data_IF_625760588689
#
_entry.id   IF_625760588689
#
_cell.length_a   1.000
_cell.length_b   1.000
_cell.length_c   1.000
_cell.angle_alpha   90.00
_cell.angle_beta   90.00
_cell.angle_gamma   90.00
#
_symmetry.space_group_name_H-M   'P 1'
#
loop_
_entity.id
_entity.type
_entity.pdbx_description
1 polymer ?
#
# COMPACT_ATOMS: atom_id res chain seq x y z
N UNK A 1 14.66 6.96 -19.39
CA UNK A 1 15.81 7.40 -18.84
C UNK A 1 17.02 6.46 -20.18
N UNK A 2 17.56 7.35 -21.33
CA UNK A 2 18.39 6.86 -22.13
C UNK A 2 19.60 6.51 -21.25
N UNK A 3 19.73 4.87 -21.00
CA UNK A 3 21.21 4.78 -20.36
C UNK A 3 21.99 4.59 -21.47
N UNK A 4 22.77 5.92 -21.50
CA UNK A 4 24.76 5.58 -22.43
C UNK A 4 24.54 4.65 -21.95
N UNK A 5 24.85 3.39 -22.76
CA UNK A 5 25.72 2.53 -22.47
C UNK A 5 26.87 2.92 -23.38
N UNK A 6 27.87 4.00 -22.15
CA UNK A 6 29.35 4.41 -22.48
C UNK A 6 30.30 3.39 -22.77
N UNK A 7 30.60 3.27 -23.91
CA UNK A 7 31.60 2.51 -24.26
C UNK A 7 32.78 2.95 -23.58
N UNK A 8 33.00 2.62 -22.45
CA UNK A 8 34.15 2.04 -21.43
C UNK A 8 33.72 0.92 -20.53
N UNK A 9 34.93 0.40 -20.55
CA UNK A 9 34.37 -1.52 -20.20
C UNK A 9 34.75 -1.61 -18.44
N UNK A 10 33.42 -1.68 -18.35
CA UNK A 10 32.67 -1.98 -16.69
C UNK A 10 31.86 -3.05 -17.54
N UNK A 11 32.56 -4.21 -16.85
CA UNK A 11 31.29 -5.93 -16.50
C UNK A 11 30.36 -5.64 -16.79
N UNK A 12 29.87 -6.22 -16.79
CA UNK A 12 28.04 -6.55 -16.99
C UNK A 12 27.84 -7.01 -15.30
N UNK A 13 28.66 -7.63 -14.61
CA UNK A 13 28.93 -7.54 -13.46
C UNK A 13 28.87 -5.99 -12.47
N UNK A 14 29.85 -5.25 -12.97
CA UNK A 14 29.98 -3.92 -12.37
C UNK A 14 28.80 -2.84 -12.79
N UNK A 15 27.89 -3.09 -13.45
CA UNK A 15 26.84 -2.06 -14.45
C UNK A 15 25.53 -2.93 -13.38
N UNK A 16 25.51 -4.22 -13.38
CA UNK A 16 24.56 -4.71 -12.44
C UNK A 16 24.50 -4.12 -11.24
N UNK A 17 25.82 -3.90 -10.67
CA UNK A 17 26.23 -3.18 -9.38
C UNK A 17 25.89 -2.18 -9.19
N UNK A 18 26.07 -1.48 -9.89
CA UNK A 18 25.93 0.05 -10.18
C UNK A 18 24.85 0.45 -10.23
N UNK A 19 23.89 -0.63 -11.01
CA UNK A 19 21.87 -0.67 -11.26
C UNK A 19 21.48 -0.92 -9.52
N UNK A 20 22.03 -1.91 -8.96
CA UNK A 20 21.18 -2.21 -7.25
C UNK A 20 21.88 -1.45 -6.66
N UNK A 21 22.63 -0.64 -6.72
CA UNK A 21 23.21 0.84 -5.71
C UNK A 21 22.24 1.60 -6.45
N UNK A 22 21.84 2.12 -7.57
CA UNK A 22 20.74 3.08 -7.75
C UNK A 22 19.17 3.15 -7.25
N UNK A 23 19.40 1.75 -7.58
CA UNK A 23 17.73 1.32 -6.54
C UNK A 23 17.50 0.66 -4.89
N UNK A 24 18.53 1.24 -4.53
CA UNK A 24 18.90 0.64 -3.30
C UNK A 24 17.45 0.54 -2.31
N UNK A 25 16.92 2.12 -2.64
CA UNK A 25 15.81 1.74 -1.40
C UNK A 25 14.71 1.17 -1.74
N UNK A 26 14.45 0.43 -3.17
CA UNK A 26 13.42 -0.22 -3.73
C UNK A 26 13.44 -1.48 -2.94
N UNK A 27 12.76 -2.67 -2.73
CA UNK A 27 12.70 -3.90 -2.64
C UNK A 27 13.45 -5.10 -3.26
N UNK A 28 13.89 -5.90 -3.08
CA UNK A 28 14.39 -6.77 -4.09
C UNK A 28 13.65 -7.27 -5.77
N UNK A 29 12.08 -7.43 -5.16
CA UNK A 29 11.43 -7.85 -5.93
C UNK A 29 10.67 -6.78 -7.50
N UNK A 30 11.39 -5.81 -6.50
CA UNK A 30 10.50 -3.94 -6.96
C UNK A 30 11.88 -3.62 -7.89
N UNK A 31 13.35 -4.25 -7.87
CA UNK A 31 14.13 -3.63 -8.32
C UNK A 31 14.30 -4.58 -9.14
N UNK A 32 13.82 -5.86 -9.64
CA UNK A 32 13.50 -6.74 -10.68
C UNK A 32 12.65 -6.04 -11.30
N UNK A 33 11.21 -5.67 -11.21
CA UNK A 33 10.12 -5.07 -12.08
C UNK A 33 10.51 -4.02 -12.88
N UNK A 34 11.12 -3.08 -11.97
CA UNK A 34 11.44 -1.53 -12.84
C UNK A 34 12.46 -2.02 -13.51
N UNK A 35 13.27 -3.31 -13.97
CA UNK A 35 14.75 -3.47 -14.66
C UNK A 35 13.50 -4.00 -15.75
N UNK A 36 12.77 -4.41 -15.49
CA UNK A 36 11.63 -5.58 -16.55
C UNK A 36 11.33 -4.62 -17.32
N UNK A 37 10.33 -3.14 -17.09
CA UNK A 37 9.81 -2.35 -17.22
C UNK A 37 10.75 -1.50 -17.89
N UNK A 38 12.20 -1.19 -17.38
CA UNK A 38 12.87 -0.27 -18.39
C UNK A 38 13.56 -0.82 -20.27
N UNK A 39 13.58 -2.26 -19.57
CA UNK A 39 13.92 -3.74 -20.90
C UNK A 39 12.99 -3.49 -21.80
N UNK A 40 11.60 -3.75 -20.87
CA UNK A 40 10.68 -3.89 -21.94
C UNK A 40 10.34 -2.39 -22.89
N UNK A 41 10.70 -1.43 -22.03
CA UNK A 41 10.15 0.09 -22.73
C UNK A 41 12.02 0.28 -23.80
N UNK A 42 12.75 -0.46 -23.62
CA UNK A 42 14.29 0.07 -24.92
C UNK A 42 14.09 -0.76 -25.68
N UNK A 43 13.20 -2.56 -25.21
CA UNK A 43 13.36 -3.29 -26.76
C UNK A 43 12.01 -2.65 -27.71
N UNK A 44 11.23 -2.26 -27.03
CA UNK A 44 10.04 -2.15 -27.55
C UNK A 44 10.14 -0.79 -28.43
N UNK A 45 10.44 0.20 -27.58
CA UNK A 45 11.61 1.35 -28.79
C UNK A 45 12.43 1.42 -30.07
N UNK A 46 12.87 -0.03 -29.64
CA UNK A 46 14.04 -0.31 -30.40
C UNK A 46 13.42 -1.02 -31.80
N UNK A 47 12.05 -1.73 -30.96
CA UNK A 47 11.39 -2.67 -32.38
C UNK A 47 10.70 -1.16 -33.46
N UNK A 48 10.19 -0.49 -32.34
CA UNK A 48 9.58 0.37 -33.81
C UNK A 48 10.32 1.70 -34.21
N UNK A 49 11.38 1.90 -34.18
CA UNK A 49 12.46 2.10 -34.55
C UNK A 49 13.06 1.20 -36.13
N UNK A 50 12.86 -0.05 -35.64
CA UNK A 50 13.73 -0.74 -37.05
C UNK A 50 12.60 -0.77 -37.68
N UNK A 51 11.41 -1.01 -37.59
CA UNK A 51 9.84 -1.23 -38.61
C UNK A 51 9.96 -0.01 -39.35
N UNK A 52 10.38 1.53 -38.79
CA UNK A 52 9.67 2.45 -39.82
C UNK A 52 11.23 2.89 -39.95
N UNK A 53 12.13 2.78 -40.03
CA UNK A 53 13.07 3.41 -40.46
C UNK A 53 13.64 3.99 -42.26
N UNK A 54 13.22 2.83 -42.73
CA UNK A 54 12.93 2.73 -43.99
C UNK A 54 11.72 4.15 -44.63
N UNK A 55 10.56 4.27 -43.65
CA UNK A 55 9.25 4.69 -44.20
C UNK A 55 9.55 6.51 -43.45
N UNK A 56 9.34 6.25 -42.66
CA UNK A 56 9.63 7.93 -41.59
C UNK A 56 10.95 8.17 -41.44
N UNK A 57 11.82 9.11 -41.71
CA UNK A 57 13.07 9.98 -41.33
C UNK A 57 12.70 10.26 -39.91
N UNK A 58 11.92 10.77 -38.88
CA UNK A 58 12.02 11.00 -37.69
C UNK A 58 12.71 9.67 -37.13
N UNK A 59 12.81 8.52 -37.34
CA UNK A 59 12.49 7.00 -36.85
C UNK A 59 13.94 6.87 -37.16
N UNK A 60 14.71 7.19 -38.63
CA UNK A 60 16.27 7.22 -39.24
C UNK A 60 16.98 8.38 -38.41
N UNK A 61 16.69 9.34 -38.17
CA UNK A 61 17.21 10.67 -37.72
C UNK A 61 17.50 10.03 -35.71
N UNK A 62 16.21 9.59 -35.33
CA UNK A 62 16.17 9.04 -33.60
C UNK A 62 17.46 7.95 -34.09
N UNK A 63 17.36 6.92 -34.65
CA UNK A 63 18.75 5.73 -34.98
C UNK A 63 19.91 5.95 -35.05
N UNK A 64 20.05 7.34 -35.77
CA UNK A 64 21.07 7.76 -36.08
C UNK A 64 21.65 8.08 -34.79
N UNK A 65 21.29 9.41 -34.16
CA UNK A 65 21.62 9.49 -33.22
C UNK A 65 21.80 9.02 -32.22
N UNK A 66 20.84 7.88 -31.68
CA UNK A 66 21.20 7.07 -30.48
C UNK A 66 22.96 6.41 -30.60
N UNK A 67 23.25 6.12 -31.67
CA UNK A 67 24.62 5.65 -32.73
C UNK A 67 24.44 3.96 -32.53
N UNK A 68 22.88 3.42 -32.61
CA UNK A 68 22.74 2.27 -32.09
C UNK A 68 21.86 2.06 -33.54
N UNK A 69 22.86 0.92 -34.81
CA UNK A 69 21.99 0.52 -35.57
C UNK A 69 21.68 -0.71 -35.09
N UNK A 70 19.77 -0.92 -34.38
CA UNK A 70 19.53 -2.09 -33.89
C UNK A 70 19.76 -2.88 -35.11
N UNK A 71 19.72 -4.05 -34.72
CA UNK A 71 19.43 -5.49 -36.03
C UNK A 71 18.05 -5.39 -35.88
N UNK A 72 18.09 -5.58 -37.19
CA UNK A 72 16.44 -6.16 -37.57
C UNK A 72 16.47 -8.01 -36.75
N UNK A 73 15.92 -7.53 -35.88
CA UNK A 73 16.38 -9.33 -35.23
C UNK A 73 14.83 -9.33 -35.42
N UNK A 74 14.27 -10.52 -35.94
CA UNK A 74 13.21 -11.15 -35.97
C UNK A 74 12.12 -11.54 -35.07
N UNK A 75 11.63 -10.25 -34.29
CA UNK A 75 11.00 -10.42 -32.92
C UNK A 75 10.55 -11.60 -32.69
N UNK A 76 9.72 -12.21 -33.78
CA UNK A 76 9.13 -13.87 -33.68
C UNK A 76 10.28 -14.88 -33.27
N UNK A 77 11.56 -14.72 -33.77
CA UNK A 77 11.91 -15.86 -33.56
C UNK A 77 12.57 -15.37 -32.01
N UNK A 78 12.54 -14.20 -31.26
CA UNK A 78 12.47 -14.32 -30.17
C UNK A 78 11.74 -14.82 -28.80
N UNK A 79 9.92 -14.96 -29.78
CA UNK A 79 8.80 -15.27 -29.09
C UNK A 79 9.19 -17.14 -29.25
N UNK A 80 9.49 -17.50 -30.41
CA UNK A 80 10.19 -19.20 -30.46
C UNK A 80 10.77 -19.60 -29.80
N UNK A 81 12.03 -18.89 -29.35
CA UNK A 81 13.20 -19.61 -28.23
C UNK A 81 12.02 -19.14 -26.59
N UNK A 82 11.09 -18.64 -26.47
CA UNK A 82 10.23 -18.39 -25.22
C UNK A 82 10.62 -17.45 -24.58
N UNK A 83 11.88 -16.69 -25.01
CA UNK A 83 12.32 -15.35 -24.29
C UNK A 83 11.44 -14.11 -23.59
N UNK A 84 10.76 -13.41 -24.64
CA UNK A 84 9.52 -12.91 -23.86
C UNK A 84 8.54 -13.22 -22.77
N UNK A 85 7.69 -14.62 -22.90
CA UNK A 85 7.36 -15.33 -22.34
C UNK A 85 8.20 -15.51 -20.78
N UNK A 86 9.42 -16.32 -20.67
CA UNK A 86 10.09 -16.28 -19.71
C UNK A 86 10.80 -14.45 -18.90
N UNK A 87 10.92 -13.52 -19.16
CA UNK A 87 11.06 -12.21 -18.68
C UNK A 87 9.56 -11.91 -18.29
N UNK A 88 8.68 -12.02 -18.86
CA UNK A 88 6.96 -11.64 -18.48
C UNK A 88 6.85 -12.62 -16.96
N UNK A 89 7.03 -13.82 -17.01
CA UNK A 89 6.65 -14.69 -15.94
C UNK A 89 7.52 -14.43 -14.97
N UNK A 90 9.00 -14.10 -15.15
CA UNK A 90 9.40 -13.89 -13.66
C UNK A 90 9.10 -12.49 -13.30
N UNK A 91 8.86 -11.51 -14.61
CA UNK A 91 7.99 -10.14 -13.78
C UNK A 91 6.86 -10.33 -13.26
N UNK A 92 6.04 -11.10 -13.36
CA UNK A 92 4.74 -11.50 -12.89
C UNK A 92 4.67 -11.95 -11.43
N UNK A 93 6.03 -13.05 -11.17
CA UNK A 93 5.76 -13.53 -9.71
C UNK A 93 6.48 -12.56 -9.37
N UNK A 94 7.83 -12.04 -9.23
CA UNK A 94 8.28 -10.91 -8.64
C UNK A 94 7.50 -9.71 -7.89
N UNK A 95 6.40 -9.07 -9.10
CA UNK A 95 5.16 -8.61 -8.98
C UNK A 95 3.82 -9.35 -8.07
N UNK A 96 3.53 -10.46 -7.89
CA UNK A 96 3.08 -10.96 -7.03
C UNK A 96 3.35 -11.00 -5.69
N UNK A 97 4.74 -11.24 -4.97
CA UNK A 97 5.57 -10.74 -4.08
C UNK A 97 5.44 -9.59 -3.45
N UNK A 98 5.17 -8.47 -4.13
CA UNK A 98 4.62 -6.97 -3.72
C UNK A 98 3.42 -6.99 -3.73
N UNK A 99 2.23 -8.02 -3.70
CA UNK A 99 0.75 -8.13 -2.97
C UNK A 99 0.79 -7.64 -1.51
N UNK A 100 -0.62 -7.31 -1.61
CA UNK A 100 -0.94 -7.45 -0.34
C UNK A 100 -0.75 -8.10 0.83
N UNK A 101 -1.31 -9.29 0.08
CA UNK A 101 -1.83 -10.74 0.93
C UNK A 101 -0.18 -10.92 1.50
N UNK A 102 0.68 -10.97 0.69
CA UNK A 102 2.03 -11.68 0.85
C UNK A 102 2.80 -10.27 1.72
N UNK A 103 2.41 -9.43 1.99
CA UNK A 103 3.09 -8.04 3.08
C UNK A 103 2.26 -8.42 4.10
N UNK A 104 1.32 -8.82 4.83
CA UNK A 104 0.58 -9.45 6.08
C UNK A 104 1.32 -10.78 6.69
N UNK A 105 2.43 -11.46 5.55
CA UNK A 105 2.77 -12.45 6.07
C UNK A 105 3.96 -12.54 7.70
N UNK A 106 3.52 -12.73 8.48
CA UNK A 106 4.53 -12.16 9.59
C UNK A 106 5.79 -12.83 9.22
N UNK A 107 6.94 -12.13 9.22
CA UNK A 107 8.48 -12.70 8.73
C UNK A 107 8.99 -13.85 9.35
N UNK A 108 8.97 -14.21 10.52
CA UNK A 108 9.31 -15.02 11.36
C UNK A 108 8.69 -16.79 10.44
N UNK A 109 7.42 -16.32 9.60
CA UNK A 109 7.09 -17.63 8.94
C UNK A 109 7.97 -18.35 8.18
N UNK A 110 8.06 -19.58 8.33
CA UNK A 110 9.30 -20.59 7.72
C UNK A 110 8.84 -20.14 5.91
N UNK A 111 7.86 -19.48 5.01
CA UNK A 111 7.66 -19.78 3.61
C UNK A 111 8.11 -18.32 3.66
N UNK A 112 8.70 -16.89 4.09
CA UNK A 112 8.51 -16.08 3.73
C UNK A 112 9.87 -15.62 3.88
N UNK A 113 10.13 -16.34 5.00
CA UNK A 113 11.88 -16.25 5.44
C UNK A 113 12.52 -16.69 4.54
N UNK A 114 12.45 -17.53 3.65
CA UNK A 114 12.93 -18.83 2.85
C UNK A 114 13.06 -18.02 1.82
N UNK A 115 11.74 -17.32 1.56
CA UNK A 115 11.51 -16.56 -0.05
C UNK A 115 12.45 -15.25 0.26
N UNK A 116 12.44 -14.63 1.14
CA UNK A 116 13.16 -13.19 1.51
C UNK A 116 14.67 -13.67 1.44
N UNK A 117 15.46 -14.87 1.85
CA UNK A 117 16.83 -15.37 1.54
C UNK A 117 17.15 -15.44 0.26
N UNK A 118 16.40 -15.72 -0.67
CA UNK A 118 16.23 -15.74 -2.25
C UNK A 118 16.50 -14.79 -3.15
N UNK A 119 15.80 -13.68 -2.47
CA UNK A 119 15.77 -12.54 -3.28
C UNK A 119 16.56 -11.56 -4.13
N UNK A 120 17.71 -11.29 -2.84
CA UNK A 120 19.43 -10.87 -3.64
C UNK A 120 20.02 -11.84 -4.55
N UNK A 121 19.67 -12.92 -4.77
CA UNK A 121 20.72 -13.48 -5.41
C UNK A 121 19.69 -13.49 -6.73
N UNK A 122 17.96 -14.02 -6.49
CA UNK A 122 17.96 -14.00 -7.81
C UNK A 122 17.65 -12.72 -8.44
N UNK A 123 17.55 -11.84 -7.95
CA UNK A 123 17.19 -10.28 -8.39
C UNK A 123 18.58 -9.98 -9.19
N UNK A 124 20.14 -10.44 -8.69
CA UNK A 124 20.73 -9.97 -8.88
C UNK A 124 21.42 -10.76 -10.46
N UNK A 125 20.66 -12.02 -10.62
CA UNK A 125 21.63 -12.61 -11.43
C UNK A 125 19.95 -12.51 -13.14
N UNK A 126 18.89 -11.79 -12.70
CA UNK A 126 18.01 -11.46 -13.52
C UNK A 126 18.36 -10.11 -13.70
N UNK A 127 18.52 -9.06 -13.33
CA UNK A 127 19.11 -7.73 -13.51
C UNK A 127 20.33 -7.91 -14.28
N UNK A 128 21.49 -9.26 -14.18
CA UNK A 128 22.57 -9.32 -15.28
C UNK A 128 22.29 -10.04 -16.20
N UNK A 129 21.07 -11.17 -16.33
CA UNK A 129 20.52 -11.69 -17.71
C UNK A 129 20.01 -10.61 -18.59
N UNK A 130 19.25 -9.46 -17.69
CA UNK A 130 18.48 -8.36 -18.51
C UNK A 130 19.83 -7.41 -19.36
N UNK A 131 20.32 -6.72 -18.36
CA UNK A 131 22.14 -6.39 -18.97
C UNK A 131 22.39 -7.26 -20.28
N UNK A 132 22.60 -8.45 -20.21
CA UNK A 132 23.48 -9.31 -20.83
C UNK A 132 22.41 -9.04 -22.18
N UNK A 133 21.08 -9.67 -22.19
CA UNK A 133 19.57 -9.34 -23.02
C UNK A 133 20.27 -8.40 -23.91
N UNK A 134 20.24 -7.11 -23.47
CA UNK A 134 20.36 -5.72 -23.98
C UNK A 134 21.55 -5.75 -24.58
N UNK A 135 22.64 -6.18 -23.91
CA UNK A 135 23.83 -5.84 -24.87
C UNK A 135 23.70 -6.50 -26.44
N UNK A 136 22.96 -8.19 -26.11
CA UNK A 136 23.30 -8.98 -27.51
C UNK A 136 22.52 -8.36 -28.33
N UNK A 137 20.87 -7.65 -27.84
CA UNK A 137 19.98 -6.90 -29.09
C UNK A 137 20.93 -5.41 -29.42
N UNK A 138 21.65 -5.08 -28.46
CA UNK A 138 22.12 -3.62 -29.30
C UNK A 138 23.28 -3.70 -30.10
N UNK A 139 24.39 -5.37 -30.29
CA UNK A 139 25.20 -5.99 -31.06
C UNK A 139 25.09 -5.53 -32.73
N UNK A 140 25.82 -4.86 -33.45
CA UNK A 140 25.52 -5.48 -34.64
C UNK A 140 26.38 -6.76 -35.19
N UNK A 141 26.17 -7.88 -35.45
CA UNK A 141 26.20 -9.19 -35.45
C UNK A 141 26.37 -9.70 -37.15
N UNK A 142 27.16 -10.24 -37.67
CA UNK A 142 27.33 -11.28 -39.33
C UNK A 142 26.77 -12.34 -39.01
N UNK A 143 26.49 -13.36 -37.48
CA UNK A 143 26.58 -14.38 -37.28
C UNK A 143 24.87 -14.31 -36.16
N UNK A 144 23.93 -14.51 -37.02
CA UNK A 144 22.49 -14.83 -36.78
C UNK A 144 22.20 -15.88 -35.55
N UNK A 145 22.82 -17.70 -36.28
CA UNK A 145 22.43 -18.50 -35.04
C UNK A 145 23.14 -18.58 -34.43
N UNK A 146 24.12 -18.10 -33.96
CA UNK A 146 25.01 -17.97 -32.53
C UNK A 146 24.60 -17.02 -31.23
N UNK A 147 23.50 -16.00 -32.26
CA UNK A 147 23.23 -15.00 -31.08
C UNK A 147 21.15 -15.34 -30.74
N UNK A 148 21.04 -16.30 -31.76
CA UNK A 148 19.28 -16.95 -31.17
C UNK A 148 20.48 -17.93 -29.84
N UNK A 149 21.29 -18.85 -30.45
CA UNK A 149 21.31 -19.93 -29.19
C UNK A 149 22.07 -18.82 -27.86
N UNK A 150 22.55 -18.15 -27.87
CA UNK A 150 23.15 -17.03 -26.53
C UNK A 150 21.89 -16.80 -25.73
N UNK A 151 20.69 -16.03 -26.59
CA UNK A 151 19.32 -15.67 -26.28
C UNK A 151 18.74 -16.86 -25.76
N UNK A 152 18.34 -17.90 -26.03
CA UNK A 152 17.97 -19.27 -25.60
C UNK A 152 18.41 -19.90 -24.45
N UNK A 153 19.88 -19.65 -24.13
CA UNK A 153 20.92 -19.98 -23.00
C UNK A 153 20.22 -19.19 -22.00
N UNK A 154 20.17 -17.83 -22.22
CA UNK A 154 18.93 -16.65 -20.81
C UNK A 154 18.11 -16.91 -20.82
N UNK A 155 17.50 -17.01 -21.42
CA UNK A 155 15.74 -17.16 -21.63
C UNK A 155 15.43 -18.24 -20.76
N UNK A 156 16.36 -19.86 -20.99
CA UNK A 156 16.17 -20.83 -20.16
C UNK A 156 16.62 -20.73 -19.09
N UNK A 157 17.62 -19.65 -18.18
CA UNK A 157 18.29 -19.36 -17.09
C UNK A 157 17.06 -18.12 -16.46
N UNK A 158 16.97 -17.42 -17.24
CA UNK A 158 15.88 -16.53 -16.55
C UNK A 158 14.36 -17.23 -15.90
N UNK A 159 13.94 -18.39 -16.81
CA UNK A 159 13.13 -19.48 -16.70
C UNK A 159 13.24 -20.81 -15.34
N UNK A 160 14.50 -20.75 -15.33
CA UNK A 160 14.96 -21.50 -14.26
C UNK A 160 14.63 -20.68 -12.64
N UNK A 161 15.38 -19.80 -12.99
CA UNK A 161 15.17 -18.49 -11.54
C UNK A 161 13.91 -18.37 -11.63
N UNK A 162 12.87 -18.25 -12.47
CA UNK A 162 11.50 -17.98 -11.95
C UNK A 162 10.52 -19.05 -11.68
N UNK A 163 11.08 -20.01 -11.65
CA UNK A 163 10.65 -21.65 -11.14
C UNK A 163 10.83 -22.15 -9.39
N UNK A 164 12.17 -21.31 -9.29
CA UNK A 164 12.30 -21.27 -8.14
C UNK A 164 11.35 -19.96 -6.98
N UNK A 165 11.16 -18.80 -8.08
CA UNK A 165 10.57 -18.15 -7.05
C UNK A 165 9.08 -18.12 -7.24
N UNK A 166 8.63 -19.12 -8.13
CA UNK A 166 7.41 -19.67 -7.95
C UNK A 166 6.82 -20.19 -6.96
N UNK A 167 7.96 -21.74 -7.00
CA UNK A 167 7.71 -22.50 -6.12
C UNK A 167 7.76 -21.51 -4.38
N UNK A 168 8.48 -20.85 -4.43
CA UNK A 168 8.46 -19.73 -3.09
C UNK A 168 7.33 -19.53 -2.75
N UNK A 169 6.86 -18.77 -3.70
CA UNK A 169 5.43 -18.02 -3.97
C UNK A 169 4.61 -18.72 -3.28
N UNK A 170 4.11 -19.81 -4.08
CA UNK A 170 2.70 -20.90 -4.18
C UNK A 170 2.94 -21.07 -2.22
N UNK A 171 4.24 -21.44 -1.85
CA UNK A 171 3.89 -21.25 -0.17
C UNK A 171 3.92 -20.28 0.62
N UNK A 172 4.24 -19.32 -0.06
CA UNK A 172 4.12 -17.81 0.75
C UNK A 172 2.33 -17.54 0.86
N UNK A 173 1.69 -17.61 -0.70
CA UNK A 173 0.25 -17.85 -0.66
C UNK A 173 -0.47 -18.73 0.31
N UNK A 174 -0.04 -20.00 -0.20
CA UNK A 174 -0.50 -20.84 0.80
C UNK A 174 -1.01 -20.45 2.29
N UNK A 175 0.40 -19.80 3.16
CA UNK A 175 0.39 -19.27 4.29
C UNK A 175 -0.64 -17.92 4.44
N UNK A 176 -0.34 -16.96 3.01
CA UNK A 176 -1.55 -15.96 2.90
C UNK A 176 -2.47 -16.11 3.45
N UNK A 177 -3.35 -17.10 2.86
CA UNK A 177 -4.55 -17.50 2.81
C UNK A 177 -4.72 -17.88 4.24
N UNK A 178 -4.08 -18.76 5.06
CA UNK A 178 -3.94 -18.84 6.51
C UNK A 178 -4.20 -17.48 7.14
N UNK A 179 -3.76 -16.43 7.10
CA UNK A 179 -3.43 -14.85 7.25
C UNK A 179 -4.67 -14.25 6.85
N UNK A 180 -5.05 -14.38 5.76
CA UNK A 180 -6.26 -13.96 5.04
C UNK A 180 -7.31 -14.51 6.31
N UNK A 181 -7.86 -15.70 6.24
CA UNK A 181 -8.61 -16.13 7.31
C UNK A 181 -8.71 -15.99 8.24
N UNK A 182 -7.57 -16.01 9.18
CA UNK A 182 -7.36 -15.25 10.64
C UNK A 182 -7.09 -14.18 10.22
N UNK A 183 -6.98 -13.22 9.50
CA UNK A 183 -7.20 -12.09 9.43
C UNK A 183 -9.20 -11.23 9.68
N UNK A 184 -9.80 -12.37 9.41
CA UNK A 184 -11.01 -12.47 9.34
C UNK A 184 -11.43 -13.05 10.45
N UNK A 185 -10.54 -13.70 11.91
CA UNK A 185 -11.27 -14.82 13.19
C UNK A 185 -10.34 -14.02 14.04
N UNK A 186 -8.63 -13.41 13.68
CA UNK A 186 -7.76 -12.99 14.66
C UNK A 186 -7.83 -11.59 14.78
N UNK A 187 -8.04 -10.98 13.94
CA UNK A 187 -8.21 -9.61 13.54
C UNK A 187 -9.76 -8.41 13.99
N UNK A 188 -10.41 -9.56 14.73
CA UNK A 188 -11.84 -8.88 15.30
C UNK A 188 -11.38 -9.24 16.23
N UNK A 189 -10.86 -8.22 16.74
CA UNK A 189 -10.53 -7.76 18.33
C UNK A 189 -11.99 -7.19 18.55
N UNK A 190 -12.62 -8.19 18.89
CA UNK A 190 -14.18 -8.13 19.00
C UNK A 190 -14.21 -7.01 20.54
N UNK A 191 -14.20 -6.22 20.23
CA UNK A 191 -14.86 -5.37 20.96
C UNK A 191 -16.44 -5.12 20.55
N UNK A 192 -17.56 -5.50 20.82
CA UNK A 192 -18.87 -5.75 20.11
C UNK A 192 -19.44 -5.18 20.20
N UNK A 193 -20.93 -3.99 20.10
CA UNK A 193 -21.02 -2.51 20.36
C UNK A 193 -21.45 -2.53 21.49
N UNK A 194 -22.02 -3.59 22.40
CA UNK A 194 -22.16 -3.43 23.78
C UNK A 194 -20.40 -3.72 24.47
N UNK A 195 -19.74 -4.31 24.08
CA UNK A 195 -17.96 -3.96 24.63
C UNK A 195 -17.56 -2.68 24.49
N UNK A 196 -17.52 -2.27 23.49
CA UNK A 196 -17.45 -0.40 23.01
C UNK A 196 -18.38 0.30 24.25
N UNK A 197 -19.33 0.35 24.31
CA UNK A 197 -20.07 1.03 25.28
C UNK A 197 -20.03 0.67 26.35
N UNK A 198 -19.73 -0.09 26.55
CA UNK A 198 -19.62 -0.72 28.15
C UNK A 198 -17.92 0.05 28.43
N UNK A 199 -16.73 -0.23 27.52
CA UNK A 199 -15.74 0.23 27.76
C UNK A 199 -15.75 2.57 27.81
N UNK A 200 -17.05 2.88 27.03
CA UNK A 200 -16.71 4.28 26.54
C UNK A 200 -17.43 4.77 28.22
N UNK A 201 -18.51 3.94 28.70
CA UNK A 201 -19.25 4.23 30.35
C UNK A 201 -18.31 3.94 31.08
N UNK A 202 -17.01 2.90 31.10
CA UNK A 202 -16.11 2.87 32.10
C UNK A 202 -15.30 4.43 32.19
N UNK A 203 -15.19 4.84 31.29
CA UNK A 203 -13.89 6.21 30.65
C UNK A 203 -14.91 7.23 31.42
N UNK A 204 -16.17 7.38 31.69
CA UNK A 204 -16.98 8.54 31.59
C UNK A 204 -17.08 8.06 33.06
N UNK A 205 -17.56 7.08 33.89
CA UNK A 205 -17.89 6.61 35.17
C UNK A 205 -16.31 6.95 36.12
N UNK A 206 -15.42 6.58 35.47
CA UNK A 206 -13.73 6.55 36.27
C UNK A 206 -13.19 8.35 36.28
N UNK A 207 -13.92 8.94 35.18
CA UNK A 207 -13.60 10.35 35.61
C UNK A 207 -14.77 11.09 36.69
N UNK A 208 -15.11 10.39 37.34
CA UNK A 208 -16.25 11.04 38.41
C UNK A 208 -17.39 11.82 38.05
N UNK A 209 -18.04 11.39 36.95
CA UNK A 209 -19.48 12.61 36.63
C UNK A 209 -20.65 12.11 36.82
N UNK A 210 -20.52 12.42 37.91
CA UNK A 210 -21.96 11.97 38.83
C UNK A 210 -23.11 12.59 38.78
N UNK A 211 -22.64 13.48 37.69
CA UNK A 211 -23.86 14.63 36.94
C UNK A 211 -24.54 14.31 35.92
N UNK A 212 -24.17 13.02 35.69
CA UNK A 212 -24.58 12.13 34.21
C UNK A 212 -26.14 11.66 34.62
N UNK A 213 -26.56 11.54 35.72
CA UNK A 213 -27.82 10.91 35.95
C UNK A 213 -28.69 11.77 35.28
N UNK A 214 -29.86 11.07 34.44
CA UNK A 214 -30.85 11.39 33.82
C UNK A 214 -31.00 12.49 33.13
N UNK A 215 -29.72 12.42 32.14
CA UNK A 215 -29.14 13.05 31.01
C UNK A 215 -29.32 12.09 30.00
N UNK A 216 -29.45 12.42 28.53
CA UNK A 216 -28.80 11.76 27.35
C UNK A 216 -27.34 11.64 27.11
N UNK A 217 -26.69 11.19 26.56
CA UNK A 217 -25.29 10.73 26.50
C UNK A 217 -25.27 11.32 25.13
N UNK A 218 -24.48 11.81 24.30
CA UNK A 218 -24.19 12.30 23.23
C UNK A 218 -22.49 12.43 23.16
N UNK A 219 -22.47 11.47 22.22
CA UNK A 219 -20.65 11.12 22.08
C UNK A 219 -20.47 12.18 20.76
N UNK A 220 -19.21 12.82 21.10
CA UNK A 220 -18.52 13.27 20.16
C UNK A 220 -17.34 12.48 20.04
N UNK A 221 -16.94 12.17 18.67
CA UNK A 221 -15.83 11.33 18.38
C UNK A 221 -15.14 12.01 17.38
N UNK A 222 -13.62 11.78 17.44
CA UNK A 222 -13.59 13.21 16.61
C UNK A 222 -11.59 12.79 16.48
N UNK A 223 -10.84 13.59 15.84
CA UNK A 223 -9.46 13.35 16.01
C UNK A 223 -9.20 14.72 17.06
N UNK A 224 -7.90 15.74 17.29
CA UNK A 224 -7.87 16.68 17.62
C UNK A 224 -7.85 17.97 16.08
N UNK A 225 -7.48 17.48 15.37
CA UNK A 225 -7.98 18.18 14.10
C UNK A 225 -9.57 19.34 14.01
N UNK A 226 -10.56 18.63 14.49
CA UNK A 226 -12.14 19.00 15.06
C UNK A 226 -11.72 20.69 14.91
N UNK A 227 -11.87 21.05 14.18
CA UNK A 227 -12.67 22.90 13.56
C UNK A 227 -13.25 23.63 15.16
N UNK A 228 -12.76 24.77 15.03
CA UNK A 228 -13.32 25.60 16.66
C UNK A 228 -14.25 26.27 16.05
N UNK A 229 -14.94 25.98 14.95
CA UNK A 229 -16.22 26.53 14.34
C UNK A 229 -17.11 25.58 14.78
N UNK A 230 -16.57 24.31 14.61
CA UNK A 230 -17.74 22.71 15.16
C UNK A 230 -17.96 22.79 16.35
N UNK A 231 -16.71 23.47 17.19
CA UNK A 231 -16.72 23.31 18.54
C UNK A 231 -18.02 24.57 18.60
N UNK A 232 -17.97 25.79 18.13
CA UNK A 232 -19.04 26.83 18.55
C UNK A 232 -20.23 26.34 18.72
N UNK A 233 -20.59 25.36 17.43
CA UNK A 233 -21.98 25.18 16.72
C UNK A 233 -22.67 24.08 18.07
N UNK A 234 -21.70 23.32 18.27
CA UNK A 234 -21.98 22.30 19.15
C UNK A 234 -22.18 23.00 21.17
N UNK A 235 -21.11 23.71 21.08
CA UNK A 235 -21.43 24.86 22.38
C UNK A 235 -22.59 25.47 22.57
N UNK A 236 -23.15 26.11 21.08
CA UNK A 236 -24.18 26.70 21.12
C UNK A 236 -25.81 25.59 21.05
N UNK A 237 -25.87 24.92 20.83
CA UNK A 237 -26.46 23.30 20.69
C UNK A 237 -26.43 23.21 22.27
N UNK A 238 -25.68 22.46 22.95
CA UNK A 238 -25.50 22.19 24.24
C UNK A 238 -25.96 23.17 25.49
N UNK A 239 -25.62 24.29 25.13
CA UNK A 239 -26.44 25.54 25.62
C UNK A 239 -27.73 25.63 25.94
N UNK A 240 -28.30 25.06 25.29
CA UNK A 240 -30.04 25.30 25.10
C UNK A 240 -30.43 23.69 25.66
N UNK A 241 -29.81 22.95 25.45
CA UNK A 241 -30.26 21.87 26.20
C UNK A 241 -29.41 20.78 26.81
N UNK A 242 -28.73 21.64 28.08
CA UNK A 242 -27.41 20.88 28.89
C UNK A 242 -28.04 20.26 30.03
N UNK A 243 -29.47 20.74 30.55
CA UNK A 243 -30.54 19.54 31.33
C UNK A 243 -30.82 18.74 30.68
N UNK A 244 -31.18 18.21 29.31
CA UNK A 244 -31.47 16.96 28.90
C UNK A 244 -30.37 15.95 28.28
N UNK A 245 -29.57 17.08 28.12
CA UNK A 245 -28.25 16.00 27.45
C UNK A 245 -26.85 16.49 27.67
N UNK A 246 -25.91 15.30 27.65
CA UNK A 246 -24.41 15.57 28.23
C UNK A 246 -23.55 15.11 26.64
N UNK A 247 -22.82 16.00 26.67
CA UNK A 247 -21.61 15.81 25.36
C UNK A 247 -20.26 15.41 25.97
N UNK A 248 -20.31 13.68 25.82
CA UNK A 248 -18.85 13.29 25.90
C UNK A 248 -17.91 13.14 24.74
N UNK A 249 -16.47 13.79 24.76
CA UNK A 249 -15.88 14.14 23.79
C UNK A 249 -14.83 12.63 24.19
N UNK A 250 -14.66 12.02 23.10
CA UNK A 250 -14.00 10.72 22.31
C UNK A 250 -13.06 11.27 21.27
N UNK A 251 -11.72 11.68 22.19
CA UNK A 251 -10.81 11.83 21.02
C UNK A 251 -10.18 10.41 20.36
N UNK A 252 -9.84 10.77 19.03
CA UNK A 252 -9.51 8.97 18.53
C UNK A 252 -8.12 9.08 17.98
N UNK A 253 -7.13 9.35 18.31
CA UNK A 253 -6.05 9.21 18.24
C UNK A 253 -4.69 7.92 18.17
N UNK A 254 -4.00 7.51 17.19
CA UNK A 254 -2.99 6.95 16.90
C UNK A 254 -1.80 7.22 18.18
N UNK A 255 -2.13 6.67 19.07
CA UNK A 255 -0.89 6.67 20.08
C UNK A 255 0.27 6.39 19.88
N UNK A 256 -0.04 5.25 18.83
CA UNK A 256 1.42 4.81 18.12
C UNK A 256 2.65 5.94 17.85
N UNK A 257 2.07 7.05 17.54
CA UNK A 257 2.88 8.65 17.27
C UNK A 257 2.69 9.34 18.83
N UNK A 258 3.98 10.34 19.14
CA UNK A 258 3.27 11.11 20.10
C UNK A 258 2.38 12.23 19.82
N UNK A 259 0.93 12.49 20.46
CA UNK A 259 0.17 13.58 20.18
C UNK A 259 -0.14 14.61 21.09
N UNK A 260 -0.10 15.72 20.07
CA UNK A 260 -0.35 17.08 20.77
C UNK A 260 -0.92 17.23 21.93
N UNK A 261 -0.57 16.78 22.75
CA UNK A 261 -1.20 16.93 24.46
C UNK A 261 -1.59 18.37 24.62
N UNK A 262 -0.74 19.44 24.56
CA UNK A 262 -1.02 20.97 24.83
C UNK A 262 -2.53 21.23 23.50
N UNK A 263 -2.70 20.73 22.49
CA UNK A 263 -3.63 20.95 21.62
C UNK A 263 -5.22 20.69 22.05
N UNK A 264 -5.14 19.01 22.87
CA UNK A 264 -5.84 18.18 23.39
C UNK A 264 -6.88 19.29 24.55
N UNK A 265 -5.70 19.80 25.12
CA UNK A 265 -5.98 20.39 26.83
C UNK A 265 -6.89 22.08 25.97
N UNK A 266 -6.10 22.87 25.22
CA UNK A 266 -6.45 24.06 24.31
C UNK A 266 -7.84 23.31 24.04
N UNK A 267 -8.60 22.39 22.79
CA UNK A 267 -9.27 22.07 22.69
C UNK A 267 -10.55 21.79 24.14
N UNK A 268 -10.25 21.18 24.79
CA UNK A 268 -11.33 20.85 25.91
C UNK A 268 -11.63 22.41 26.77
N UNK A 269 -10.27 23.14 26.33
CA UNK A 269 -11.42 24.45 27.31
C UNK A 269 -12.01 25.27 26.38
N UNK A 270 -12.05 24.84 25.40
CA UNK A 270 -13.24 25.98 24.19
C UNK A 270 -14.74 24.94 24.66
N UNK A 271 -14.60 23.79 25.13
CA UNK A 271 -15.68 23.05 25.00
C UNK A 271 -16.58 23.29 26.66
N UNK A 272 -17.83 23.63 26.05
CA UNK A 272 -18.72 23.69 27.59
C UNK A 272 -18.91 22.69 28.15
N UNK A 273 -19.06 21.34 27.50
CA UNK A 273 -19.00 19.91 28.65
C UNK A 273 -18.06 19.49 29.42
N UNK A 274 -18.40 19.00 30.73
CA UNK A 274 -17.48 18.80 31.33
C UNK A 274 -16.67 17.36 30.73
N UNK A 275 -17.39 16.31 29.72
CA UNK A 275 -16.96 15.38 29.65
C UNK A 275 -15.95 15.26 28.26
N UNK A 276 -14.54 14.77 28.86
CA UNK A 276 -13.53 14.66 27.52
C UNK A 276 -12.64 13.32 28.63
N UNK A 277 -12.81 12.40 27.38
CA UNK A 277 -11.66 11.24 27.66
C UNK A 277 -10.48 11.88 27.12
N UNK A 278 -9.43 11.39 28.10
CA UNK A 278 -8.08 11.93 27.80
C UNK A 278 -8.05 10.36 26.47
N UNK A 279 -6.68 10.79 25.47
CA UNK A 279 -6.21 9.86 24.74
C UNK A 279 -6.23 8.58 25.10
N UNK A 280 -4.82 9.11 26.04
CA UNK A 280 -3.95 7.75 26.69
C UNK A 280 -5.07 6.97 27.44
N UNK A 281 -6.16 7.05 27.97
CA UNK A 281 -7.30 6.00 28.55
C UNK A 281 -7.95 5.40 27.56
N UNK A 282 -7.65 5.75 26.13
CA UNK A 282 -8.54 5.00 25.18
C UNK A 282 -7.49 3.84 25.12
N UNK A 283 -8.34 2.76 24.77
CA UNK A 283 -7.67 1.56 24.34
C UNK A 283 -7.13 1.12 22.79
N UNK A 284 -6.40 0.86 22.63
CA UNK A 284 -5.85 0.71 21.13
C UNK A 284 -6.96 -0.13 20.38
N UNK A 285 -7.97 -0.88 20.66
CA UNK A 285 -8.99 -1.86 20.22
C UNK A 285 -9.71 -0.88 20.02
N UNK A 286 -10.42 0.15 20.50
CA UNK A 286 -11.50 1.06 20.38
C UNK A 286 -10.66 1.81 19.65
N UNK A 287 -9.91 2.61 19.70
CA UNK A 287 -9.36 3.37 18.38
C UNK A 287 -9.67 2.54 16.68
N UNK A 288 -9.04 1.11 17.21
CA UNK A 288 -9.28 0.60 15.91
C UNK A 288 -10.51 0.46 15.45
N UNK A 289 -11.44 -0.15 16.32
CA UNK A 289 -12.61 -0.19 16.00
C UNK A 289 -13.37 1.10 15.33
N UNK A 290 -13.90 2.47 15.66
CA UNK A 290 -13.94 3.09 15.24
C UNK A 290 -13.21 3.77 13.61
N UNK A 291 -12.03 3.66 13.38
CA UNK A 291 -10.96 3.35 12.32
C UNK A 291 -11.29 2.57 11.09
N UNK A 292 -11.71 1.91 11.58
CA UNK A 292 -12.11 0.23 9.94
C UNK A 292 -13.83 0.22 9.55
N UNK A 293 -14.56 0.89 10.47
CA UNK A 293 -16.06 0.80 9.51
C UNK A 293 -16.06 2.15 9.16
N UNK A 294 -16.10 2.73 7.95
CA UNK A 294 -16.59 3.93 7.25
C UNK A 294 -18.11 4.02 7.56
N UNK A 295 -19.01 2.51 8.00
CA UNK A 295 -20.28 2.41 8.41
C UNK A 295 -20.66 3.02 9.91
N UNK A 296 -19.53 3.39 10.91
CA UNK A 296 -19.60 4.07 12.19
C UNK A 296 -19.90 5.34 11.98
N UNK A 297 -20.20 6.16 11.05
CA UNK A 297 -20.95 7.11 10.61
C UNK A 297 -22.50 6.84 11.16
N UNK A 298 -22.87 5.56 9.99
CA UNK A 298 -24.04 4.68 10.37
C UNK A 298 -24.60 4.21 11.82
N UNK A 299 -23.79 3.98 12.24
CA UNK A 299 -24.27 2.68 13.40
C UNK A 299 -24.21 3.26 15.11
N UNK A 300 -23.09 4.81 14.74
CA UNK A 300 -22.95 5.74 16.05
C UNK A 300 -23.66 6.85 16.23
N UNK A 301 -25.34 6.37 16.14
CA UNK A 301 -26.40 7.60 16.19
C UNK A 301 -27.40 7.16 17.28
N UNK A 302 -27.16 6.32 18.57
CA UNK A 302 -27.48 5.59 19.81
C UNK A 302 -27.22 6.27 20.83
N UNK A 303 -28.23 7.48 21.54
CA UNK A 303 -28.67 7.79 23.04
C UNK A 303 -28.81 6.53 23.97
N UNK A 304 -27.96 6.23 25.16
CA UNK A 304 -27.77 5.49 25.72
C UNK A 304 -29.01 6.22 27.03
N UNK A 305 -30.51 5.32 27.33
CA UNK A 305 -31.17 5.97 28.32
C UNK A 305 -31.68 4.97 29.44
N UNK A 306 -30.51 5.28 30.47
CA UNK A 306 -30.57 4.48 32.02
C UNK A 306 -31.71 4.40 32.17
N UNK A 307 -33.35 4.60 32.09
CA UNK A 307 -33.84 4.49 32.67
C UNK A 307 -34.92 3.38 31.91
N UNK A 308 -34.73 2.92 30.07
CA UNK A 308 -35.88 2.56 30.33
C UNK A 308 -35.10 1.06 28.58
N UNK A 309 -33.95 1.31 28.51
CA UNK A 309 -33.13 0.51 27.40
C UNK A 309 -33.78 1.19 26.27
N UNK A 310 -33.26 1.23 25.13
CA UNK A 310 -33.34 1.25 23.62
C UNK A 310 -34.56 2.09 23.57
N UNK A 311 -34.41 3.75 23.51
CA UNK A 311 -35.23 4.31 22.35
C UNK A 311 -34.28 5.40 21.43
N UNK A 312 -34.97 5.13 20.02
CA UNK A 312 -34.85 5.82 18.78
C UNK A 312 -35.03 6.88 18.76
N UNK A 313 -34.44 7.82 19.10
CA UNK A 313 -34.95 8.96 18.68
C UNK A 313 -33.50 10.37 18.07
N UNK A 314 -32.75 10.31 16.95
CA UNK A 314 -32.62 11.28 16.53
C UNK A 314 -32.99 11.79 15.35
N UNK A 315 -34.24 12.30 15.20
CA UNK A 315 -34.95 13.87 14.42
C UNK A 315 -34.08 14.86 14.29
N UNK A 316 -33.12 14.74 13.92
CA UNK A 316 -32.92 16.33 13.18
C UNK A 316 -33.78 16.38 12.12
N UNK A 317 -35.14 17.41 12.39
CA UNK A 317 -36.22 17.33 12.12
C UNK A 317 -35.97 17.67 10.80
N UNK A 318 -36.74 17.54 9.46
CA UNK A 318 -36.47 18.15 8.18
C UNK A 318 -36.87 19.64 7.89
N UNK A 319 -36.27 20.29 9.01
CA UNK A 319 -36.58 21.66 9.09
C UNK A 319 -35.15 22.84 9.21
N UNK A 320 -34.54 22.93 8.72
CA UNK A 320 -33.82 24.40 8.53
C UNK A 320 -33.79 24.57 6.97
N UNK A 321 -35.10 24.57 5.62
CA UNK A 321 -35.05 25.46 5.35
C UNK A 321 -36.55 25.98 5.38
N UNK A 322 -36.70 26.99 5.69
CA UNK A 322 -37.82 28.21 5.04
C UNK A 322 -37.54 28.65 3.70
N UNK A 323 -37.37 28.28 3.03
CA UNK A 323 -37.62 28.94 1.88
C UNK A 323 -39.00 30.04 2.30
N UNK A 324 -38.35 31.84 1.61
CA UNK A 324 -38.86 32.54 1.99
C UNK A 324 -40.47 32.68 2.31
#
# INVERSE_FOLDING_TARGET
MSCCVSTMASSVDETTMQMLRRLKDYSWNAKVVLAMAAFACSVGESSMLVKHRNTDPIAMYVETLKGHRYTTTDFTVLEHIGLFKAMIDVANTNLAFLAPSISRIPKEVHSIKDAIACFPTAAYKILRIVLQITSILSKKKDHFESTIQELNVLANEVSHINNILQEKLTLCLRDAEKYTYEDITIRITKISISEFIDKIMQYVRTQGFENLRNKHLLFLISDLDISIDEIKVLNWLYQRNDQMYEIVWLPIIDLSMSYDVKRFWELKQLMKWSVAVEPTRVEADVVEFVKKDDKTEEILWNSIDELHGWKLELVLDDFIVPEL
#
